data_IF_077800541385
#
_entry.id   IF_077800541385
#
_cell.length_a   1.000
_cell.length_b   1.000
_cell.length_c   1.000
_cell.angle_alpha   90.00
_cell.angle_beta   90.00
_cell.angle_gamma   90.00
#
_symmetry.space_group_name_H-M   'P 1'
#
loop_
_entity.id
_entity.type
_entity.pdbx_description
1 polymer ?
#
# COMPACT_ATOMS: atom_id res chain seq x y z
N UNK A 1 31.31 -8.51 -0.60
CA UNK A 1 31.79 -7.45 -0.03
C UNK A 1 31.22 -6.82 -1.44
N UNK A 2 31.75 -6.27 -2.68
CA UNK A 2 31.02 -5.06 -3.62
C UNK A 2 29.66 -5.21 -3.81
N UNK A 3 28.98 -6.49 -4.23
CA UNK A 3 27.83 -6.70 -4.50
C UNK A 3 27.20 -6.09 -3.08
N UNK A 4 26.88 -6.53 -1.59
CA UNK A 4 26.43 -6.60 -0.40
C UNK A 4 26.40 -4.59 -0.12
N UNK A 5 27.57 -3.86 -0.79
CA UNK A 5 27.48 -2.36 -0.80
C UNK A 5 26.25 -1.81 -2.00
N UNK A 6 25.95 -2.53 -2.76
CA UNK A 6 25.35 -1.85 -3.78
C UNK A 6 24.08 -2.49 -3.32
N UNK A 7 23.70 -3.91 -3.08
CA UNK A 7 23.02 -4.24 -2.39
C UNK A 7 21.97 -3.17 -1.19
N UNK A 8 22.52 -2.73 -0.04
CA UNK A 8 22.53 -1.66 0.57
C UNK A 8 22.16 -0.61 0.19
N UNK A 9 22.48 0.16 -0.73
CA UNK A 9 22.63 1.50 -1.59
C UNK A 9 20.77 1.34 -2.40
N UNK A 10 20.94 0.15 -3.10
CA UNK A 10 19.61 -0.06 -3.55
C UNK A 10 17.91 -0.42 -2.86
N UNK A 11 18.84 -0.95 -1.02
CA UNK A 11 17.09 -0.66 -0.11
C UNK A 11 17.29 0.58 0.42
N UNK A 12 18.42 1.16 0.47
CA UNK A 12 18.25 2.84 1.19
C UNK A 12 17.46 3.73 0.09
N UNK A 13 17.70 3.65 -1.28
CA UNK A 13 16.56 4.17 -2.47
C UNK A 13 15.38 3.67 -1.98
N UNK A 14 15.01 2.30 -1.99
CA UNK A 14 13.81 1.75 -1.42
C UNK A 14 12.99 2.67 -0.57
N UNK A 15 13.91 2.53 0.64
CA UNK A 15 13.63 3.00 1.41
C UNK A 15 13.34 4.33 1.73
N UNK A 16 13.54 5.26 1.26
CA UNK A 16 14.05 6.83 1.30
C UNK A 16 12.84 7.17 0.11
N UNK A 17 12.68 6.55 -1.33
CA UNK A 17 11.22 6.54 -2.30
C UNK A 17 10.02 6.25 -1.47
N UNK A 18 10.13 5.03 -1.04
CA UNK A 18 8.44 4.91 0.22
C UNK A 18 8.45 5.58 1.35
N UNK A 19 9.50 6.21 2.08
CA UNK A 19 8.83 6.92 2.76
C UNK A 19 8.97 8.25 2.27
N UNK A 20 9.49 9.33 1.16
CA UNK A 20 9.02 10.13 0.58
C UNK A 20 7.95 10.15 -0.28
N UNK A 21 7.64 9.03 -0.76
CA UNK A 21 6.22 9.12 -1.03
C UNK A 21 4.98 9.17 -0.20
N UNK A 22 4.93 8.46 1.09
CA UNK A 22 4.54 8.38 2.06
C UNK A 22 3.96 10.24 2.86
N UNK A 23 5.18 10.97 2.86
CA UNK A 23 5.12 11.99 3.38
C UNK A 23 4.68 12.86 2.25
N UNK A 24 4.38 12.58 1.20
CA UNK A 24 3.86 13.50 -0.02
C UNK A 24 2.66 13.09 0.15
N UNK A 25 2.24 12.36 -0.26
CA UNK A 25 0.77 11.73 -0.06
C UNK A 25 0.06 12.08 1.42
N UNK A 26 0.46 12.00 2.00
CA UNK A 26 0.31 12.56 3.77
C UNK A 26 -0.10 14.48 3.58
N UNK A 27 0.91 14.77 3.38
CA UNK A 27 0.98 16.40 3.07
C UNK A 27 -0.08 16.88 1.90
N UNK A 28 -0.41 16.07 0.70
CA UNK A 28 -1.47 16.08 -0.15
C UNK A 28 -2.51 15.69 0.75
N UNK A 29 -2.81 14.85 1.70
CA UNK A 29 -3.97 14.69 2.08
C UNK A 29 -4.51 15.98 2.82
N UNK A 30 -3.59 16.10 3.70
CA UNK A 30 -3.51 17.31 4.86
C UNK A 30 -3.82 18.67 4.43
N UNK A 31 -3.44 19.12 3.04
CA UNK A 31 -3.90 20.00 2.38
C UNK A 31 -5.10 20.09 1.45
N UNK A 32 -5.77 18.86 1.15
CA UNK A 32 -6.90 18.56 1.08
C UNK A 32 -6.55 18.59 -0.70
N UNK A 33 -5.59 18.28 -1.28
CA UNK A 33 -5.24 18.09 -2.56
C UNK A 33 -5.94 16.68 -3.25
N UNK A 34 -6.45 15.58 -2.33
CA UNK A 34 -6.98 15.11 -2.70
C UNK A 34 -8.36 14.58 -2.86
N UNK A 35 -8.78 15.98 -1.67
CA UNK A 35 -10.23 15.65 -2.24
C UNK A 35 -10.96 15.96 -3.18
N UNK A 36 -11.77 15.02 -3.74
CA UNK A 36 -12.54 15.51 -4.76
C UNK A 36 -14.07 15.35 -4.68
N UNK A 37 -14.57 16.26 -5.71
CA UNK A 37 -15.91 16.49 -5.32
C UNK A 37 -16.84 15.19 -5.92
N UNK A 38 -18.11 15.41 -5.24
CA UNK A 38 -18.74 14.33 -5.62
C UNK A 38 -18.96 13.79 -7.32
N UNK A 39 -19.03 15.20 -8.33
CA UNK A 39 -19.30 14.61 -10.03
C UNK A 39 -17.54 14.53 -10.42
N UNK A 40 -16.89 14.56 -10.33
CA UNK A 40 -15.21 14.90 -10.57
C UNK A 40 -14.70 13.49 -10.39
N UNK A 41 -13.96 12.81 -11.67
CA UNK A 41 -13.22 11.80 -11.10
C UNK A 41 -12.09 11.79 -9.90
N UNK A 42 -11.70 10.95 -8.86
CA UNK A 42 -10.56 11.41 -8.44
C UNK A 42 -9.18 10.70 -8.76
N UNK A 43 -8.46 11.49 -9.59
CA UNK A 43 -7.39 11.66 -10.78
C UNK A 43 -5.79 12.05 -9.82
N UNK A 44 -6.18 12.75 -8.62
CA UNK A 44 -4.98 12.88 -7.54
C UNK A 44 -4.77 11.83 -6.76
N UNK A 45 -5.84 11.63 -6.58
CA UNK A 45 -6.21 9.76 -5.46
C UNK A 45 -5.57 8.80 -6.81
N UNK A 46 -6.01 8.49 -7.39
CA UNK A 46 -5.92 7.53 -8.36
C UNK A 46 -4.36 7.44 -9.01
N UNK A 47 -3.66 8.85 -9.46
CA UNK A 47 -2.40 8.98 -9.47
C UNK A 47 -1.14 8.62 -8.12
N UNK A 48 -1.73 8.73 -7.18
CA UNK A 48 -1.00 8.87 -5.67
C UNK A 48 -0.95 7.60 -5.44
N UNK A 49 -1.91 6.37 -5.92
CA UNK A 49 -1.87 5.07 -5.98
C UNK A 49 -0.71 4.44 -7.29
N UNK A 50 -1.06 5.00 -8.58
CA UNK A 50 -1.11 4.03 -9.47
C UNK A 50 0.85 4.46 -9.80
N UNK A 51 0.94 5.57 -9.80
CA UNK A 51 2.54 6.25 -9.65
C UNK A 51 3.56 5.17 -9.20
N UNK A 52 3.15 5.03 -7.72
CA UNK A 52 4.75 4.43 -7.32
C UNK A 52 4.94 2.71 -7.78
N UNK A 53 3.32 2.33 -8.36
CA UNK A 53 3.14 1.09 -8.43
C UNK A 53 3.82 0.65 -9.71
N UNK A 54 3.52 1.72 -11.05
CA UNK A 54 4.31 1.14 -12.33
C UNK A 54 5.73 2.00 -12.23
N UNK A 55 6.20 2.78 -11.17
CA UNK A 55 7.33 3.08 -11.21
C UNK A 55 8.19 1.89 -10.65
N UNK A 56 7.46 1.15 -9.32
CA UNK A 56 8.15 -0.21 -8.75
C UNK A 56 8.44 -1.38 -9.87
N UNK A 57 7.31 -1.11 -10.65
CA UNK A 57 7.42 -2.22 -12.05
C UNK A 57 8.23 -1.88 -12.65
N UNK A 58 8.08 -0.88 -13.53
CA UNK A 58 9.32 -0.16 -14.22
C UNK A 58 11.07 -0.49 -13.36
N UNK A 59 10.93 -0.37 -12.30
CA UNK A 59 12.30 -1.00 -11.57
C UNK A 59 12.74 -2.08 -11.88
N UNK A 60 11.88 -3.42 -11.31
CA UNK A 60 11.24 -4.62 -11.71
C UNK A 60 12.00 -4.71 -12.76
N UNK A 61 11.66 -4.12 -13.97
CA UNK A 61 11.95 -4.96 -15.33
C UNK A 61 13.37 -4.30 -15.93
N UNK A 62 13.67 -2.60 -15.43
CA UNK A 62 15.23 -2.77 -15.67
C UNK A 62 16.44 -2.72 -14.45
N UNK A 63 15.92 -3.19 -13.35
CA UNK A 63 17.08 -3.55 -12.33
C UNK A 63 17.07 -4.68 -11.94
N UNK A 64 17.67 -5.68 -12.34
CA UNK A 64 18.29 -7.16 -11.78
C UNK A 64 18.67 -7.01 -10.29
N UNK A 65 19.23 -5.93 -9.54
CA UNK A 65 19.16 -5.51 -8.22
C UNK A 65 17.88 -5.53 -7.52
N UNK A 66 17.36 -4.59 -8.11
CA UNK A 66 16.21 -4.25 -7.38
C UNK A 66 14.63 -5.47 -7.11
N UNK A 67 15.06 -5.94 -8.22
CA UNK A 67 14.28 -7.26 -8.94
C UNK A 67 14.36 -8.34 -8.03
N UNK A 68 16.00 -8.70 -7.99
CA UNK A 68 16.75 -9.51 -6.69
C UNK A 68 16.20 -9.46 -5.13
N UNK A 69 16.27 -7.54 -4.83
CA UNK A 69 15.63 -7.48 -3.58
C UNK A 69 13.81 -7.49 -3.16
N UNK A 70 13.20 -7.50 -4.49
CA UNK A 70 11.98 -7.67 -4.40
C UNK A 70 11.39 -9.30 -4.00
N UNK A 71 12.36 -10.04 -4.87
CA UNK A 71 12.06 -11.72 -5.38
C UNK A 71 12.55 -11.99 -3.75
N UNK A 72 13.42 -11.19 -3.09
CA UNK A 72 13.84 -11.76 -1.87
C UNK A 72 13.29 -11.98 -0.69
N UNK A 73 11.96 -11.15 -0.70
CA UNK A 73 11.50 -11.01 0.08
C UNK A 73 10.36 -12.53 0.72
N UNK A 74 10.32 -12.93 2.04
CA UNK A 74 9.71 -13.94 2.42
C UNK A 74 8.41 -13.79 1.88
N UNK A 75 7.59 -13.74 1.42
CA UNK A 75 6.04 -13.85 1.32
C UNK A 75 4.83 -14.21 2.54
N UNK A 76 5.51 -15.18 3.45
CA UNK A 76 5.15 -15.39 4.91
C UNK A 76 4.79 -14.00 5.65
N UNK A 77 5.94 -13.12 5.41
CA UNK A 77 6.05 -11.76 5.68
C UNK A 77 4.42 -10.54 4.92
N UNK A 78 4.91 -10.88 3.87
CA UNK A 78 4.17 -9.57 2.80
C UNK A 78 2.66 -10.69 3.36
N UNK A 79 2.17 -11.46 3.63
CA UNK A 79 0.82 -12.20 4.63
C UNK A 79 0.55 -11.76 5.53
N UNK A 80 1.39 -11.68 6.38
CA UNK A 80 1.62 -11.23 7.92
C UNK A 80 1.16 -10.10 8.22
N UNK A 81 1.56 -8.96 7.34
CA UNK A 81 1.19 -7.83 7.36
C UNK A 81 -0.31 -7.31 7.19
N UNK A 82 -0.45 -8.14 6.22
CA UNK A 82 -1.97 -8.29 6.18
C UNK A 82 -3.29 -7.96 7.67
N UNK A 83 -2.41 -8.57 8.46
CA UNK A 83 -3.25 -8.47 9.72
C UNK A 83 -3.75 -7.65 10.26
N UNK A 84 -2.91 -5.97 9.68
CA UNK A 84 -3.49 -4.98 10.17
C UNK A 84 -4.98 -4.29 9.53
N UNK A 85 -5.52 -5.18 8.42
CA UNK A 85 -6.46 -4.77 7.80
C UNK A 85 -7.97 -5.55 8.82
N UNK A 86 -7.55 -5.97 10.03
CA UNK A 86 -8.64 -6.17 10.58
C UNK A 86 -9.07 -4.90 11.39
N UNK A 87 -8.44 -3.75 10.78
CA UNK A 87 -8.97 -2.17 11.54
C UNK A 87 -9.59 -1.71 10.43
N UNK A 88 -9.70 -2.10 9.18
CA UNK A 88 -10.76 -1.87 8.08
C UNK A 88 -12.29 -1.80 8.34
N UNK A 89 -12.39 -2.62 9.67
CA UNK A 89 -14.05 -2.24 10.62
C UNK A 89 -14.25 -0.69 10.79
N UNK A 90 -13.06 0.01 10.85
CA UNK A 90 -13.73 1.32 10.64
C UNK A 90 -14.26 1.65 9.44
N UNK A 91 -14.04 1.45 8.12
CA UNK A 91 -15.09 1.77 7.45
C UNK A 91 -16.48 1.48 7.68
N UNK A 92 -16.94 0.29 8.24
CA UNK A 92 -18.22 -0.06 8.86
C UNK A 92 -18.45 0.86 9.91
N UNK A 93 -17.82 1.46 10.83
CA UNK A 93 -17.95 2.31 11.57
C UNK A 93 -18.65 3.65 11.27
N UNK A 94 -17.95 4.29 10.36
CA UNK A 94 -17.68 5.44 9.46
C UNK A 94 -19.25 5.08 8.68
N UNK A 95 -19.95 4.38 7.78
CA UNK A 95 -20.91 4.13 7.42
C UNK A 95 -22.31 4.37 8.06
N UNK A 96 -21.99 3.62 9.52
CA UNK A 96 -23.06 3.70 10.38
C UNK A 96 -23.17 5.11 10.78
N UNK A 97 -22.27 5.94 10.64
CA UNK A 97 -22.04 7.16 10.97
C UNK A 97 -22.79 8.39 9.90
N UNK A 98 -23.00 7.55 8.58
CA UNK A 98 -23.32 8.43 7.76
C UNK A 98 -22.27 8.94 7.28
N UNK A 99 -21.09 9.09 7.07
CA UNK A 99 -19.52 9.72 6.98
C UNK A 99 -19.22 9.36 5.73
N UNK A 100 -19.39 8.03 5.50
CA UNK A 100 -18.58 6.87 4.24
C UNK A 100 -19.86 6.38 3.67
N UNK A 101 -19.73 6.67 2.37
CA UNK A 101 -20.67 5.90 1.07
C UNK A 101 -21.11 4.27 1.49
N UNK A 102 -22.05 3.85 1.49
CA UNK A 102 -22.37 2.06 1.43
C UNK A 102 -21.38 1.35 -0.08
N UNK A 103 -21.32 2.08 -1.04
CA UNK A 103 -20.97 1.43 -2.14
C UNK A 103 -19.02 1.16 -2.06
N UNK A 104 -18.85 2.02 -0.88
CA UNK A 104 -17.25 1.78 -0.63
C UNK A 104 -17.23 1.06 0.74
N UNK A 105 -17.69 1.66 1.86
CA UNK A 105 -17.60 1.30 3.19
C UNK A 105 -18.05 -0.01 3.58
N UNK A 106 -18.83 -0.72 2.58
CA UNK A 106 -19.81 -2.36 2.28
C UNK A 106 -18.32 -2.87 1.91
N UNK A 107 -18.23 -3.24 1.06
CA UNK A 107 -16.60 -4.22 0.83
C UNK A 107 -15.27 -3.67 0.71
N UNK A 108 -14.79 -2.80 1.23
CA UNK A 108 -13.70 -2.25 1.92
C UNK A 108 -13.64 -2.87 3.28
N UNK A 109 -15.18 -2.34 4.45
CA UNK A 109 -14.50 -2.71 5.36
C UNK A 109 -15.12 -4.58 5.88
N UNK A 110 -15.69 -5.17 5.09
CA UNK A 110 -15.62 -6.43 5.60
C UNK A 110 -14.48 -7.43 4.51
N UNK A 111 -14.56 -6.72 3.43
CA UNK A 111 -13.19 -6.96 2.57
C UNK A 111 -11.92 -7.38 3.71
N UNK A 112 -11.57 -6.26 4.19
CA UNK A 112 -10.59 -6.00 4.96
C UNK A 112 -10.05 -6.75 5.99
N UNK A 113 -11.42 -7.18 6.96
CA UNK A 113 -11.79 -7.86 8.20
C UNK A 113 -11.28 -9.16 7.80
N UNK A 114 -12.23 -9.80 6.86
CA UNK A 114 -11.78 -10.78 6.04
C UNK A 114 -10.42 -11.65 6.00
N UNK A 115 -9.61 -10.36 5.03
CA UNK A 115 -8.40 -10.65 5.12
C UNK A 115 -7.78 -10.62 5.61
N UNK A 116 -7.87 -9.42 6.76
CA UNK A 116 -6.63 -9.08 8.30
C UNK A 116 -6.56 -10.77 9.29
N UNK A 117 -7.95 -10.82 9.02
CA UNK A 117 -8.51 -12.36 9.99
C UNK A 117 -7.86 -13.84 9.51
N UNK A 118 -7.91 -13.90 7.86
CA UNK A 118 -7.23 -14.78 7.02
C UNK A 118 -5.55 -15.05 7.04
N UNK A 119 -5.18 -13.56 7.56
CA UNK A 119 -4.09 -13.52 7.11
C UNK A 119 -2.78 -14.48 7.62
N UNK A 120 -3.04 -14.09 9.18
CA UNK A 120 -2.22 -15.14 9.73
C UNK A 120 -2.38 -17.11 9.94
N UNK A 121 -3.47 -17.37 9.18
CA UNK A 121 -3.79 -19.01 9.07
C UNK A 121 -2.91 -19.05 7.04
N UNK A 122 -3.24 -17.76 6.44
CA UNK A 122 -2.33 -18.04 4.77
C UNK A 122 -1.18 -17.77 5.24
N UNK A 123 -0.26 -17.50 6.34
CA UNK A 123 1.11 -17.27 6.46
C UNK A 123 1.78 -17.86 6.97
N UNK A 124 1.03 -19.00 7.64
CA UNK A 124 1.48 -20.25 8.30
C UNK A 124 1.57 -21.13 6.80
N UNK A 125 0.82 -21.32 6.06
CA UNK A 125 0.32 -22.25 4.56
C UNK A 125 1.71 -21.93 3.80
N UNK A 126 2.47 -20.73 3.42
CA UNK A 126 3.34 -20.05 2.44
C UNK A 126 4.06 -20.59 2.63
#
# INVERSE_FOLDING_TARGET
>A
MSSDIDLSRTRLVVIISVAGWFLAALGASLLGLLQTGPSSPPIPFGLALLVPLLLAGLASARSARFRRLLLGIDLRWLIGVQLWRVVGEVFLLLYARNELPASFAIPAGIGDVLVGLAAPFVAVLA
#
